data_IF_362311270920
#
_entry.id   IF_362311270920
#
_cell.length_a   1.000
_cell.length_b   1.000
_cell.length_c   1.000
_cell.angle_alpha   90.00
_cell.angle_beta   90.00
_cell.angle_gamma   90.00
#
_symmetry.space_group_name_H-M   'P 1'
#
loop_
_entity.id
_entity.type
_entity.pdbx_description
1 polymer ?
#
# COMPACT_ATOMS: atom_id res chain seq x y z
N UNK A 1 -41.43 -9.55 25.34
CA UNK A 1 -42.45 -10.46 25.07
C UNK A 1 -43.98 -9.70 24.74
N UNK A 2 -44.40 -9.91 23.12
CA UNK A 2 -45.72 -9.21 23.00
C UNK A 2 -47.11 -10.14 22.74
N UNK A 3 -47.66 -9.35 23.99
CA UNK A 3 -49.09 -10.64 24.30
C UNK A 3 -49.99 -9.99 23.01
N UNK A 4 -51.03 -11.02 22.70
CA UNK A 4 -51.44 -11.13 21.71
C UNK A 4 -52.97 -11.08 21.76
N UNK A 5 -53.46 -9.91 21.53
CA UNK A 5 -54.44 -9.87 21.94
C UNK A 5 -55.31 -9.04 20.59
N UNK A 6 -56.15 -9.22 19.57
CA UNK A 6 -57.13 -8.49 18.93
C UNK A 6 -55.72 -7.80 17.90
N UNK A 7 -55.62 -9.12 16.98
CA UNK A 7 -55.23 -8.45 15.59
C UNK A 7 -53.82 -7.10 15.36
N UNK A 8 -53.62 -6.78 16.26
CA UNK A 8 -52.65 -5.63 16.52
C UNK A 8 -51.37 -6.08 17.36
N UNK A 9 -50.28 -5.43 17.45
CA UNK A 9 -48.78 -5.97 17.79
C UNK A 9 -48.74 -3.68 18.33
N UNK A 10 -49.38 -3.57 19.55
CA UNK A 10 -48.76 -2.27 20.34
C UNK A 10 -47.16 -1.99 20.80
N UNK A 11 -46.30 -1.47 19.65
CA UNK A 11 -45.29 -1.04 19.78
C UNK A 11 -45.64 0.55 21.00
N UNK A 12 -45.31 0.61 22.34
CA UNK A 12 -45.62 1.95 22.90
C UNK A 12 -44.68 2.80 22.70
N UNK A 13 -44.95 3.73 21.56
CA UNK A 13 -44.77 4.98 21.78
C UNK A 13 -45.36 6.44 21.35
N UNK A 14 -46.20 7.21 22.25
CA UNK A 14 -46.92 7.92 22.05
C UNK A 14 -46.35 9.96 20.83
N UNK A 15 -46.95 9.73 20.02
CA UNK A 15 -46.89 10.64 18.95
C UNK A 15 -46.21 10.69 18.21
N UNK A 16 -47.23 9.44 16.99
CA UNK A 16 -47.43 10.00 15.37
C UNK A 16 -48.48 9.12 14.75
N UNK A 17 -49.72 9.58 14.93
CA UNK A 17 -50.71 9.22 13.90
C UNK A 17 -50.68 9.13 12.82
N UNK A 18 -50.04 8.05 11.94
CA UNK A 18 -50.21 8.06 10.64
C UNK A 18 -50.13 6.15 10.43
N UNK A 19 -51.58 6.97 9.87
CA UNK A 19 -51.96 5.31 9.52
C UNK A 19 -51.56 5.00 8.35
N UNK A 20 -50.18 3.94 8.30
CA UNK A 20 -49.52 3.76 7.18
C UNK A 20 -50.50 2.33 6.55
N UNK A 21 -50.52 2.05 5.92
CA UNK A 21 -51.15 1.12 4.89
C UNK A 21 -50.41 -0.69 5.49
N UNK A 22 -51.13 -1.44 5.65
CA UNK A 22 -50.45 -3.01 5.89
C UNK A 22 -49.13 -3.36 4.72
N UNK A 23 -49.36 -2.80 3.63
CA UNK A 23 -48.50 -3.00 2.53
C UNK A 23 -46.97 -2.86 3.34
N UNK A 24 -47.30 -0.85 3.16
CA UNK A 24 -46.07 -0.38 3.60
C UNK A 24 -45.16 -0.02 5.11
N UNK A 25 -45.68 -1.00 5.74
CA UNK A 25 -45.25 -1.63 6.80
C UNK A 25 -44.32 -2.70 6.47
N UNK A 26 -44.93 -3.60 5.71
CA UNK A 26 -43.87 -5.07 4.90
C UNK A 26 -42.69 -4.50 4.10
N UNK A 27 -43.18 -3.18 3.88
CA UNK A 27 -41.86 -3.14 2.56
C UNK A 27 -41.15 -2.25 3.23
N UNK A 28 -40.92 -1.04 4.47
CA UNK A 28 -40.29 -0.23 5.49
C UNK A 28 -39.18 -1.28 6.33
N UNK A 29 -39.75 -3.09 6.65
CA UNK A 29 -39.12 -3.66 7.49
C UNK A 29 -38.52 -4.22 6.44
N UNK A 30 -38.36 -4.94 5.48
CA UNK A 30 -37.96 -5.37 3.95
C UNK A 30 -36.71 -4.36 4.05
N UNK A 31 -36.80 -3.38 3.39
CA UNK A 31 -35.50 -1.91 3.76
C UNK A 31 -34.69 -2.13 4.79
N UNK A 32 -35.48 -1.87 5.95
CA UNK A 32 -34.80 -1.88 7.21
C UNK A 32 -33.66 -2.88 7.46
N UNK A 33 -34.56 -4.18 7.10
CA UNK A 33 -33.73 -5.38 7.30
C UNK A 33 -32.47 -5.49 6.34
N UNK A 34 -32.79 -5.27 4.94
CA UNK A 34 -31.60 -5.39 3.91
C UNK A 34 -30.59 -4.38 4.18
N UNK A 35 -30.78 -2.79 4.39
CA UNK A 35 -29.77 -1.83 4.71
C UNK A 35 -28.68 -2.03 6.11
N UNK A 36 -28.88 -3.42 7.09
CA UNK A 36 -28.12 -3.39 7.98
C UNK A 36 -27.35 -4.79 7.66
N UNK A 37 -27.69 -5.73 6.64
CA UNK A 37 -27.26 -7.03 6.34
C UNK A 37 -26.01 -6.39 5.03
N UNK A 38 -26.14 -5.45 4.97
CA UNK A 38 -24.75 -5.30 3.48
C UNK A 38 -23.76 -4.41 4.25
N UNK A 39 -23.62 -4.37 5.40
CA UNK A 39 -22.65 -2.92 6.27
C UNK A 39 -22.22 -3.95 7.19
N UNK A 40 -22.22 -5.24 7.80
CA UNK A 40 -21.80 -5.76 9.01
C UNK A 40 -21.47 -7.29 8.80
N UNK A 41 -21.25 -7.81 7.61
CA UNK A 41 -20.92 -8.76 7.36
C UNK A 41 -19.88 -9.78 6.00
N UNK A 42 -18.73 -9.07 6.14
CA UNK A 42 -17.74 -9.26 4.97
C UNK A 42 -16.72 -9.09 5.35
N UNK A 43 -15.85 -9.20 6.88
CA UNK A 43 -14.78 -9.17 8.16
C UNK A 43 -14.32 -10.91 7.40
N UNK A 44 -15.17 -11.62 8.06
CA UNK A 44 -14.68 -13.47 7.77
C UNK A 44 -14.28 -13.59 6.64
N UNK A 45 -14.95 -13.30 5.50
CA UNK A 45 -14.49 -13.60 4.17
C UNK A 45 -13.43 -13.64 3.57
N UNK A 46 -13.36 -11.68 3.38
CA UNK A 46 -12.22 -10.93 2.77
C UNK A 46 -10.73 -11.40 3.71
N UNK A 47 -10.88 -11.78 4.97
CA UNK A 47 -9.43 -12.49 6.26
C UNK A 47 -9.38 -14.13 5.56
N UNK A 48 -10.23 -14.44 4.84
CA UNK A 48 -9.94 -15.78 4.05
C UNK A 48 -8.83 -15.84 2.92
N UNK A 49 -9.93 -14.72 2.37
CA UNK A 49 -8.99 -14.31 0.67
C UNK A 49 -7.46 -13.90 1.26
N UNK A 50 -7.00 -12.82 2.06
CA UNK A 50 -5.99 -13.00 2.78
C UNK A 50 -4.87 -13.80 3.40
N UNK A 51 -5.38 -15.08 3.87
CA UNK A 51 -4.92 -16.08 4.14
C UNK A 51 -4.00 -16.50 3.19
N UNK A 52 -4.49 -16.41 1.76
CA UNK A 52 -3.16 -17.30 1.16
C UNK A 52 -2.02 -16.42 0.92
N UNK A 53 -2.20 -14.33 1.00
CA UNK A 53 -1.43 -13.31 1.03
C UNK A 53 -0.42 -13.89 2.13
N UNK A 54 -0.89 -14.34 3.36
CA UNK A 54 0.02 -14.55 4.46
C UNK A 54 0.58 -15.66 4.37
N UNK A 55 0.29 -16.62 4.01
CA UNK A 55 0.91 -17.70 3.82
C UNK A 55 2.33 -17.67 2.61
N UNK A 56 1.94 -16.97 1.22
CA UNK A 56 2.80 -16.98 1.00
C UNK A 56 3.63 -16.26 1.83
N UNK A 57 3.75 -14.88 2.12
CA UNK A 57 4.43 -14.23 3.09
C UNK A 57 5.43 -14.87 3.81
N UNK A 58 4.80 -15.83 4.80
CA UNK A 58 5.09 -16.93 5.80
C UNK A 58 6.42 -17.79 5.34
N UNK A 59 5.69 -18.49 3.84
CA UNK A 59 6.77 -19.62 3.09
C UNK A 59 8.28 -18.05 2.61
N UNK A 60 7.50 -17.39 1.92
CA UNK A 60 8.49 -16.73 1.34
C UNK A 60 9.65 -15.94 1.72
N UNK A 61 9.48 -15.67 3.50
CA UNK A 61 10.58 -15.41 4.44
C UNK A 61 11.05 -16.63 5.62
N UNK A 62 10.19 -17.77 5.37
CA UNK A 62 11.33 -19.08 5.92
C UNK A 62 11.88 -19.52 4.38
N UNK A 63 11.70 -19.12 2.91
CA UNK A 63 12.70 -19.40 2.35
C UNK A 63 14.01 -18.50 2.30
N UNK A 64 13.35 -16.52 2.38
CA UNK A 64 15.03 -16.44 2.44
C UNK A 64 15.74 -16.58 3.56
N UNK A 65 14.97 -16.86 4.96
CA UNK A 65 15.86 -16.90 5.84
C UNK A 65 16.31 -18.42 6.80
N UNK A 66 15.32 -19.58 5.82
CA UNK A 66 15.79 -20.78 6.06
C UNK A 66 17.34 -21.40 6.00
N UNK A 67 17.48 -20.95 4.93
CA UNK A 67 19.35 -21.32 4.20
C UNK A 67 20.19 -20.24 5.19
N UNK A 68 19.76 -18.96 5.26
CA UNK A 68 20.45 -18.35 6.67
C UNK A 68 20.89 -18.86 7.66
N UNK A 69 19.84 -19.66 8.19
CA UNK A 69 19.74 -20.16 9.58
C UNK A 69 20.67 -21.59 9.48
N UNK A 70 20.43 -22.60 8.42
CA UNK A 70 20.79 -23.63 8.27
C UNK A 70 22.42 -23.41 7.67
N UNK A 71 22.68 -22.66 6.97
CA UNK A 71 24.23 -22.02 6.89
C UNK A 71 24.84 -21.81 8.41
N UNK A 72 24.15 -20.95 9.37
CA UNK A 72 24.61 -20.21 10.55
C UNK A 72 24.62 -21.26 11.32
N UNK A 73 24.19 -22.78 11.48
CA UNK A 73 24.39 -23.42 11.71
C UNK A 73 25.22 -24.87 12.13
N UNK A 74 24.98 -24.97 10.67
CA UNK A 74 26.27 -26.09 9.74
C UNK A 74 27.63 -25.32 9.72
N UNK A 75 27.83 -23.91 9.30
CA UNK A 75 29.24 -23.55 8.57
C UNK A 75 30.02 -23.65 9.81
N UNK A 76 31.48 -24.09 9.62
CA UNK A 76 32.14 -24.24 10.86
C UNK A 76 32.34 -22.50 11.25
N UNK A 77 32.27 -22.09 11.78
CA UNK A 77 33.05 -20.93 12.55
C UNK A 77 34.53 -21.14 12.82
N UNK A 78 35.06 -19.44 12.37
CA UNK A 78 36.44 -19.36 12.59
C UNK A 78 35.97 -18.17 13.54
N UNK A 79 37.21 -18.16 14.42
CA UNK A 79 37.29 -16.96 15.25
C UNK A 79 38.89 -16.30 15.19
N UNK A 80 38.84 -14.97 14.90
CA UNK A 80 40.36 -14.31 15.21
C UNK A 80 40.44 -12.88 14.79
N UNK A 81 41.33 -12.27 15.38
CA UNK A 81 41.24 -10.84 15.43
C UNK A 81 41.25 -9.89 14.05
N UNK A 82 42.32 -10.70 13.08
CA UNK A 82 42.18 -10.18 11.37
C UNK A 82 41.02 -10.70 10.95
N UNK A 83 39.66 -11.92 11.17
CA UNK A 83 38.48 -11.61 10.70
C UNK A 83 37.70 -10.62 11.19
N UNK A 84 37.17 -10.29 12.27
CA UNK A 84 36.42 -9.21 12.57
C UNK A 84 37.24 -7.70 12.25
N UNK A 85 38.12 -7.39 11.75
CA UNK A 85 38.97 -6.32 10.88
C UNK A 85 38.13 -6.17 9.73
N UNK A 86 38.09 -4.47 9.80
CA UNK A 86 37.80 -4.25 8.62
C UNK A 86 38.53 -4.67 7.29
N UNK A 87 37.94 -4.94 6.21
CA UNK A 87 38.74 -5.17 5.10
C UNK A 87 39.77 -3.96 4.11
N UNK A 88 40.71 -3.92 4.43
CA UNK A 88 41.45 -2.43 3.79
C UNK A 88 42.74 -2.98 3.48
N UNK A 89 42.61 -4.05 2.03
CA UNK A 89 44.10 -5.15 1.55
C UNK A 89 44.88 -5.57 2.47
N UNK A 90 44.77 -5.85 3.37
CA UNK A 90 45.95 -6.24 4.68
C UNK A 90 46.61 -4.99 5.30
N UNK A 91 46.67 -3.87 4.84
CA UNK A 91 46.93 -3.03 6.41
C UNK A 91 45.63 -2.54 7.13
N UNK A 92 46.04 -1.72 8.35
CA UNK A 92 45.62 -1.57 9.31
C UNK A 92 44.97 0.07 9.05
N UNK A 93 43.48 -0.11 9.31
CA UNK A 93 42.37 1.37 8.83
C UNK A 93 43.25 2.18 9.42
N UNK A 94 42.92 3.08 8.05
CA UNK A 94 44.10 4.61 8.67
C UNK A 94 42.79 5.77 8.14
N UNK A 95 42.58 6.65 9.05
CA UNK A 95 41.69 7.70 8.83
C UNK A 95 40.43 7.42 9.29
N UNK A 96 39.58 8.48 9.21
CA UNK A 96 37.99 8.23 9.25
C UNK A 96 36.92 8.06 8.25
N UNK A 97 35.86 7.43 8.72
CA UNK A 97 35.36 6.54 7.62
C UNK A 97 34.18 7.37 7.23
N UNK A 98 34.29 8.67 8.16
CA UNK A 98 33.48 9.77 7.78
C UNK A 98 33.66 10.38 6.39
N UNK A 99 32.85 10.06 4.98
CA UNK A 99 32.97 10.67 4.21
C UNK A 99 31.46 11.33 3.72
N UNK A 100 31.47 12.16 2.75
CA UNK A 100 30.28 13.23 2.94
C UNK A 100 30.17 12.78 1.02
N UNK A 101 28.40 12.42 1.44
CA UNK A 101 28.00 11.42 0.40
C UNK A 101 27.47 12.22 -0.49
N UNK A 102 27.64 12.20 -1.83
CA UNK A 102 27.21 12.83 -2.90
C UNK A 102 25.52 13.59 -2.40
N UNK A 103 25.41 14.77 -2.71
CA UNK A 103 24.30 15.14 -2.66
C UNK A 103 23.19 14.51 -3.29
N UNK A 104 23.62 13.63 -5.30
CA UNK A 104 22.68 13.43 -6.29
C UNK A 104 22.14 12.32 -5.70
N UNK A 105 22.34 11.48 -4.44
CA UNK A 105 21.96 10.62 -4.18
C UNK A 105 20.35 11.12 -3.40
N UNK A 106 20.32 12.09 -2.90
CA UNK A 106 19.18 12.21 -2.15
C UNK A 106 18.43 13.36 -2.85
N UNK A 107 18.88 13.77 -4.39
CA UNK A 107 17.41 13.84 -4.88
C UNK A 107 17.27 13.40 -6.20
N UNK A 108 17.88 12.25 -6.31
CA UNK A 108 17.31 10.88 -6.60
C UNK A 108 16.19 10.20 -6.06
N UNK A 109 16.31 9.95 -4.87
CA UNK A 109 15.19 9.89 -3.45
C UNK A 109 14.57 10.43 -3.66
N UNK A 110 14.32 11.66 -3.44
CA UNK A 110 13.27 12.73 -3.33
C UNK A 110 12.37 12.86 -4.82
N UNK A 111 13.09 12.32 -6.31
CA UNK A 111 12.24 12.62 -7.20
C UNK A 111 11.69 11.31 -7.26
N UNK A 112 12.37 9.92 -6.91
CA UNK A 112 11.40 8.79 -6.94
C UNK A 112 10.20 8.46 -6.07
N UNK A 113 10.37 9.39 -5.00
CA UNK A 113 9.17 8.96 -3.72
C UNK A 113 8.23 10.05 -4.51
N UNK A 114 8.33 11.43 -5.36
CA UNK A 114 7.29 12.65 -5.66
C UNK A 114 7.12 11.55 -7.13
N UNK A 115 7.36 11.13 -7.84
CA UNK A 115 7.21 10.15 -8.56
C UNK A 115 5.69 8.77 -8.06
N UNK A 116 6.42 7.95 -7.06
CA UNK A 116 5.80 7.06 -6.74
C UNK A 116 4.90 7.39 -6.05
N UNK A 117 4.31 9.16 -5.03
CA UNK A 117 2.78 9.56 -4.86
C UNK A 117 2.02 9.84 -6.47
N UNK A 118 3.14 10.46 -7.24
CA UNK A 118 1.87 10.66 -8.71
C UNK A 118 1.26 10.00 -9.29
N UNK A 119 2.03 7.92 -9.27
CA UNK A 119 1.67 7.37 -9.83
C UNK A 119 0.27 6.63 -9.23
N UNK A 120 0.41 6.86 -7.64
CA UNK A 120 -0.78 6.45 -6.96
C UNK A 120 -1.96 7.21 -7.15
N UNK A 121 -2.05 8.79 -7.87
CA UNK A 121 -3.25 8.97 -8.44
C UNK A 121 -3.58 8.90 -9.69
N UNK A 122 -3.06 7.20 -10.11
CA UNK A 122 -3.76 6.97 -11.38
C UNK A 122 -5.10 6.23 -10.93
N UNK A 123 -4.72 5.53 -9.50
CA UNK A 123 -5.79 4.28 -9.10
C UNK A 123 -7.24 4.92 -9.25
N UNK A 124 -7.95 6.22 -8.94
CA UNK A 124 -8.98 6.55 -9.22
C UNK A 124 -9.15 6.67 -10.41
N UNK A 125 -8.41 6.35 -11.51
CA UNK A 125 -8.92 6.73 -13.25
C UNK A 125 -9.36 5.46 -14.05
N UNK A 126 -8.17 4.24 -12.63
CA UNK A 126 -8.25 3.05 -12.97
C UNK A 126 -9.53 2.44 -12.69
N UNK A 127 -10.31 2.94 -11.24
CA UNK A 127 -11.06 2.50 -10.50
C UNK A 127 -12.60 3.50 -11.50
N UNK A 128 -12.49 4.38 -12.63
CA UNK A 128 -13.67 4.78 -12.76
C UNK A 128 -14.03 4.38 -15.02
N UNK A 129 -12.82 3.87 -15.00
CA UNK A 129 -12.61 3.11 -16.45
C UNK A 129 -13.77 2.39 -17.36
N UNK A 130 -14.41 1.93 -16.08
CA UNK A 130 -16.01 1.24 -16.50
C UNK A 130 -17.26 1.62 -16.85
N UNK A 131 -17.29 3.10 -16.73
CA UNK A 131 -18.41 4.30 -16.90
C UNK A 131 -19.29 4.56 -18.80
N UNK A 132 -18.23 3.88 -19.19
CA UNK A 132 -18.37 3.77 -20.70
C UNK A 132 -18.00 5.28 -21.65
N UNK A 133 -16.96 5.61 -21.16
CA UNK A 133 -16.69 6.56 -21.90
C UNK A 133 -14.92 6.52 -21.88
N UNK A 134 -14.47 5.66 -22.40
CA UNK A 134 -13.38 5.08 -23.05
C UNK A 134 -12.45 6.20 -23.87
N UNK A 135 -13.69 7.32 -24.74
CA UNK A 135 -12.09 8.57 -25.55
C UNK A 135 -11.84 9.21 -24.25
N UNK A 136 -12.67 9.94 -22.97
CA UNK A 136 -12.54 10.89 -22.44
C UNK A 136 -11.17 10.44 -20.91
N UNK A 137 -11.57 9.38 -20.93
CA UNK A 137 -10.55 8.45 -19.61
C UNK A 137 -9.28 7.99 -20.21
N UNK A 138 -9.37 8.14 -21.71
CA UNK A 138 -8.09 7.77 -22.02
C UNK A 138 -7.31 9.06 -22.49
N UNK A 139 -7.68 10.51 -22.50
CA UNK A 139 -7.00 11.72 -22.65
C UNK A 139 -7.08 12.27 -21.33
N UNK A 140 -7.31 11.49 -20.39
CA UNK A 140 -7.43 11.95 -18.69
C UNK A 140 -6.30 11.61 -18.29
N UNK A 141 -5.88 10.17 -18.61
CA UNK A 141 -4.68 9.22 -18.96
C UNK A 141 -3.84 9.77 -19.40
N UNK A 142 -3.70 9.53 -20.68
CA UNK A 142 -2.76 10.51 -21.61
C UNK A 142 -1.99 11.81 -21.20
N UNK A 143 -2.74 12.78 -20.87
CA UNK A 143 -2.88 14.04 -19.76
C UNK A 143 -2.41 13.40 -18.57
N UNK A 144 -2.50 12.73 -17.91
CA UNK A 144 -1.69 12.66 -16.61
C UNK A 144 -0.33 12.25 -16.70
N UNK A 145 -0.26 11.31 -17.68
CA UNK A 145 1.01 10.09 -17.81
C UNK A 145 2.03 11.43 -18.86
N UNK A 146 1.89 12.42 -19.61
CA UNK A 146 2.35 13.58 -20.03
C UNK A 146 2.87 14.77 -18.88
N UNK A 147 2.09 14.85 -18.08
CA UNK A 147 2.54 16.04 -17.08
C UNK A 147 3.59 14.95 -15.85
N UNK A 148 3.82 13.54 -16.28
CA UNK A 148 4.83 12.93 -15.27
C UNK A 148 5.90 12.69 -16.44
N UNK A 149 5.77 12.75 -16.77
CA UNK A 149 6.79 12.58 -18.15
C UNK A 149 7.63 14.32 -18.57
N UNK A 150 6.59 15.08 -18.10
CA UNK A 150 7.70 16.61 -18.44
C UNK A 150 8.21 16.82 -17.09
N UNK A 151 8.07 16.07 -16.05
CA UNK A 151 8.48 16.44 -14.68
C UNK A 151 9.85 15.95 -14.87
N UNK A 152 9.98 14.77 -15.22
CA UNK A 152 11.38 13.40 -15.31
C UNK A 152 12.35 14.33 -16.78
N UNK A 153 11.69 15.22 -17.46
CA UNK A 153 12.38 15.26 -19.07
C UNK A 153 12.54 16.59 -18.38
N UNK A 154 11.82 17.60 -17.47
CA UNK A 154 12.68 18.86 -16.79
C UNK A 154 13.98 18.21 -15.87
N UNK A 155 13.89 17.02 -14.91
CA UNK A 155 15.06 17.01 -14.24
C UNK A 155 16.27 16.78 -15.00
N UNK A 156 15.96 16.46 -16.24
CA UNK A 156 17.09 15.61 -17.48
C UNK A 156 17.39 16.66 -17.90
N UNK A 157 17.23 17.64 -18.68
CA UNK A 157 17.50 18.87 -19.21
C UNK A 157 17.93 19.79 -17.75
N UNK A 158 17.91 19.60 -16.68
CA UNK A 158 18.91 20.37 -15.66
C UNK A 158 19.95 19.82 -15.27
N UNK A 159 20.31 18.49 -16.06
CA UNK A 159 21.13 17.44 -15.42
C UNK A 159 21.25 17.17 -14.27
N UNK A 160 20.23 16.79 -13.44
CA UNK A 160 20.32 16.41 -11.95
C UNK A 160 20.72 14.84 -12.11
N UNK A 161 21.19 13.98 -13.03
CA UNK A 161 21.46 12.93 -13.42
C UNK A 161 23.22 13.20 -13.61
N UNK A 162 23.48 14.13 -13.43
CA UNK A 162 25.02 14.31 -14.24
C UNK A 162 25.61 13.97 -12.43
N UNK A 163 27.05 13.75 -12.57
CA UNK A 163 27.90 12.80 -11.93
C UNK A 163 29.20 13.75 -12.19
N UNK A 164 29.14 14.44 -10.92
CA UNK A 164 30.21 15.03 -11.03
C UNK A 164 31.79 14.13 -10.11
N UNK A 165 32.68 13.67 -10.70
CA UNK A 165 33.83 12.77 -10.05
C UNK A 165 34.17 14.10 -9.68
N UNK A 166 35.24 13.77 -8.68
CA UNK A 166 35.96 14.98 -7.75
C UNK A 166 37.02 14.75 -8.47
N UNK A 167 38.17 15.93 -9.17
CA UNK A 167 39.12 15.41 -9.20
C UNK A 167 40.50 15.02 -8.36
N UNK A 168 41.00 14.57 -8.57
CA UNK A 168 42.41 13.39 -7.75
C UNK A 168 43.42 14.42 -8.13
N UNK A 169 43.31 14.86 -6.64
CA UNK A 169 44.93 15.54 -6.36
C UNK A 169 46.07 14.72 -6.10
N UNK A 170 46.61 14.31 -6.97
CA UNK A 170 48.10 13.49 -7.19
C UNK A 170 48.97 14.19 -5.72
#
# INVERSE_FOLDING_TARGET
>A
MPVRAGGQVFFGHPEKNLTLPLTLGYITQRICTKKHKEHTLEIPEALSDFSYVLVFLVVAALFALGPLIIAHLIAPKSFGAARDEIYECGMPIIGSAWVQVAVVYYLFALLFLAFDVDVLFLFPVLLAYDKGYVWRDFIEIAIFIGILSLVIVYAWCRGVFTWKRKPEHH
#
